data_IF_075650811231
#
_entry.id   IF_075650811231
#
_cell.length_a   1.000
_cell.length_b   1.000
_cell.length_c   1.000
_cell.angle_alpha   90.00
_cell.angle_beta   90.00
_cell.angle_gamma   90.00
#
_symmetry.space_group_name_H-M   'P 1'
#
loop_
_entity.id
_entity.type
_entity.pdbx_description
1 polymer ?
#
# COMPACT_ATOMS: atom_id res chain seq x y z
N UNK A 1 6.00 8.14 9.45
CA UNK A 1 6.32 8.31 8.12
C UNK A 1 5.68 9.52 7.34
N UNK A 2 7.24 10.16 6.78
CA UNK A 2 7.34 11.44 6.12
C UNK A 2 6.52 11.53 4.68
N UNK A 3 5.43 12.57 4.98
CA UNK A 3 4.72 11.91 3.03
C UNK A 3 5.32 12.66 1.94
N UNK A 4 6.37 11.82 1.55
CA UNK A 4 7.01 12.25 -0.03
C UNK A 4 6.87 11.81 -1.05
N UNK A 5 5.76 11.54 -1.30
CA UNK A 5 4.36 11.51 -2.49
C UNK A 5 3.75 12.50 -2.68
N UNK A 6 3.21 13.46 -1.46
CA UNK A 6 2.35 14.33 -1.57
C UNK A 6 3.31 15.64 -2.28
N UNK A 7 4.26 15.98 -1.74
CA UNK A 7 4.75 17.31 -2.22
C UNK A 7 5.27 16.76 -3.56
N UNK A 8 6.22 15.28 -3.70
CA UNK A 8 6.37 15.32 -5.51
C UNK A 8 5.33 15.54 -6.28
N UNK A 9 3.88 15.17 -5.98
CA UNK A 9 2.42 15.27 -6.94
C UNK A 9 1.84 17.03 -7.09
N UNK A 10 2.50 17.76 -6.01
CA UNK A 10 2.14 19.62 -6.39
C UNK A 10 3.45 19.62 -6.85
N UNK A 11 4.66 19.29 -7.04
CA UNK A 11 6.02 19.76 -7.70
C UNK A 11 5.79 20.43 -8.59
N UNK A 12 6.52 21.43 -9.43
CA UNK A 12 6.38 22.28 -10.85
C UNK A 12 7.44 22.61 -11.11
N UNK A 13 7.75 22.29 -12.71
CA UNK A 13 9.18 23.21 -13.05
C UNK A 13 9.35 24.65 -12.06
N UNK A 14 8.35 25.31 -11.95
CA UNK A 14 8.73 26.49 -11.05
C UNK A 14 8.94 26.86 -10.02
N UNK A 15 8.13 25.46 -8.98
CA UNK A 15 8.52 25.52 -7.56
C UNK A 15 9.00 23.89 -7.41
N UNK A 16 10.05 23.48 -7.34
CA UNK A 16 9.63 22.21 -7.21
C UNK A 16 10.81 22.15 -5.68
N UNK A 17 9.59 20.87 -5.57
CA UNK A 17 8.86 20.41 -3.98
C UNK A 17 9.53 18.94 -4.14
N UNK A 18 11.02 18.66 -4.20
CA UNK A 18 11.61 17.36 -4.07
C UNK A 18 12.80 16.88 -2.62
N UNK A 19 12.45 18.11 -1.50
CA UNK A 19 13.07 17.75 -0.16
C UNK A 19 12.95 17.06 0.54
N UNK A 20 11.77 16.40 0.51
CA UNK A 20 11.28 15.04 1.13
C UNK A 20 12.22 13.84 0.40
N UNK A 21 11.89 13.89 -1.12
CA UNK A 21 12.28 12.66 -1.56
C UNK A 21 13.70 12.18 -1.01
N UNK A 22 14.22 10.82 -1.21
CA UNK A 22 15.32 10.55 -0.96
C UNK A 22 16.20 10.93 -2.26
N UNK A 23 17.07 11.19 -1.23
CA UNK A 23 18.71 11.49 -2.47
C UNK A 23 19.71 10.53 -2.69
N UNK A 24 20.29 10.56 -3.81
CA UNK A 24 20.67 9.68 -4.66
C UNK A 24 20.92 9.39 -6.10
N UNK A 25 21.97 8.95 -6.72
CA UNK A 25 21.81 8.32 -7.68
C UNK A 25 20.81 7.13 -8.12
N UNK A 26 20.63 6.51 -7.31
CA UNK A 26 19.83 5.19 -7.13
C UNK A 26 18.05 5.86 -6.36
N UNK A 27 17.78 7.47 -6.71
CA UNK A 27 16.48 7.63 -6.06
C UNK A 27 16.07 7.63 -6.84
N UNK A 28 14.02 6.83 -6.39
CA UNK A 28 12.95 6.56 -7.53
C UNK A 28 12.75 8.44 -7.64
N UNK A 29 13.21 9.35 -7.12
CA UNK A 29 13.22 10.51 -7.88
C UNK A 29 13.74 10.71 -8.62
N UNK A 30 13.22 11.53 -9.86
CA UNK A 30 13.55 11.88 -10.95
C UNK A 30 14.84 13.27 -11.02
N UNK A 31 14.03 13.78 -9.99
CA UNK A 31 14.66 15.02 -10.08
C UNK A 31 15.92 14.97 -8.70
N UNK A 32 15.64 14.14 -8.05
CA UNK A 32 16.82 14.16 -6.98
C UNK A 32 18.19 13.07 -7.70
N UNK A 33 17.76 12.44 -8.34
CA UNK A 33 18.61 11.26 -9.16
C UNK A 33 19.31 12.00 -10.37
N UNK A 34 18.59 12.63 -10.83
CA UNK A 34 19.36 14.06 -11.93
C UNK A 34 20.25 14.80 -11.62
N UNK A 35 19.82 15.62 -10.05
CA UNK A 35 21.07 16.68 -9.32
C UNK A 35 22.21 15.48 -9.07
N UNK A 36 21.63 14.16 -8.52
CA UNK A 36 23.11 13.25 -7.76
C UNK A 36 23.92 12.87 -9.03
N UNK A 37 23.47 13.05 -10.07
CA UNK A 37 24.07 12.56 -11.46
C UNK A 37 25.16 14.22 -11.94
N UNK A 38 24.89 15.38 -11.45
CA UNK A 38 25.07 16.04 -11.95
C UNK A 38 24.12 16.40 -13.45
N UNK A 39 23.26 16.14 -13.43
CA UNK A 39 22.49 16.29 -14.85
C UNK A 39 21.60 17.63 -14.60
N UNK A 40 20.65 17.97 -15.52
CA UNK A 40 19.35 18.77 -15.31
C UNK A 40 18.35 18.02 -15.23
N UNK A 41 17.43 18.07 -14.40
CA UNK A 41 16.00 17.70 -13.47
C UNK A 41 15.02 17.73 -14.85
N UNK A 42 14.66 16.44 -15.67
CA UNK A 42 13.59 16.86 -16.62
C UNK A 42 11.99 17.62 -16.43
N UNK A 43 11.07 17.67 -16.94
CA UNK A 43 10.09 18.20 -17.04
C UNK A 43 9.19 17.72 -15.98
N UNK A 44 8.46 18.35 -15.38
CA UNK A 44 7.40 17.70 -13.86
C UNK A 44 6.32 17.22 -15.04
N UNK A 45 6.38 17.77 -16.18
CA UNK A 45 5.20 17.41 -16.84
C UNK A 45 5.08 16.17 -17.56
N UNK A 46 6.49 15.39 -17.60
CA UNK A 46 6.69 14.66 -17.97
C UNK A 46 6.92 13.47 -17.08
N UNK A 47 7.13 13.57 -15.78
CA UNK A 47 7.87 12.89 -15.08
C UNK A 47 6.32 12.92 -14.19
N UNK A 48 5.66 13.61 -13.48
CA UNK A 48 4.75 14.04 -12.59
C UNK A 48 3.59 13.27 -13.03
N UNK A 49 2.97 12.11 -13.13
CA UNK A 49 2.16 11.31 -13.84
C UNK A 49 0.37 11.65 -13.07
N UNK A 50 0.77 12.21 -12.03
CA UNK A 50 -0.57 12.82 -11.28
C UNK A 50 -0.61 14.02 -10.92
N UNK A 51 -0.40 14.89 -11.10
CA UNK A 51 -0.23 16.09 -10.68
C UNK A 51 -1.14 16.75 -9.61
N UNK A 52 -1.37 17.13 -8.56
CA UNK A 52 -2.50 17.97 -7.51
C UNK A 52 -2.51 19.18 -7.71
N UNK A 53 -3.29 19.76 -7.86
CA UNK A 53 -3.41 21.64 -7.93
C UNK A 53 -3.19 21.78 -6.23
N UNK A 54 -1.93 22.35 -6.23
CA UNK A 54 -1.74 22.64 -4.47
C UNK A 54 -2.65 23.60 -3.63
N UNK A 55 -3.71 24.12 -4.24
CA UNK A 55 -4.85 24.17 -3.11
C UNK A 55 -5.31 23.28 -2.66
N UNK A 56 -5.31 21.79 -3.53
CA UNK A 56 -6.00 20.80 -2.68
C UNK A 56 -5.70 20.22 -1.53
N UNK A 57 -3.84 20.78 -1.23
CA UNK A 57 -3.20 19.85 -0.39
C UNK A 57 -3.37 19.88 1.19
N UNK A 58 -3.87 21.10 1.31
CA UNK A 58 -4.37 21.43 2.88
C UNK A 58 -5.63 20.55 3.12
N UNK A 59 -6.05 20.08 2.01
CA UNK A 59 -7.48 18.79 2.42
C UNK A 59 -7.00 17.72 1.75
N UNK A 60 -5.99 17.08 1.38
CA UNK A 60 -5.87 15.93 1.44
C UNK A 60 -4.39 15.27 2.16
N UNK A 61 -3.56 16.79 2.75
CA UNK A 61 -2.15 15.87 3.86
C UNK A 61 -2.85 15.49 4.85
N UNK A 62 -4.35 15.93 5.88
CA UNK A 62 -4.57 15.63 6.79
C UNK A 62 -5.07 14.47 6.80
N UNK A 63 -5.57 13.78 6.13
CA UNK A 63 -6.31 12.42 5.30
C UNK A 63 -5.21 11.63 5.24
N UNK A 64 -3.90 12.36 4.34
CA UNK A 64 -2.97 11.40 3.97
C UNK A 64 -2.36 10.71 5.29
N UNK A 65 -2.15 11.82 6.22
CA UNK A 65 -1.30 11.40 7.51
C UNK A 65 -1.96 10.44 8.03
N UNK A 66 -3.35 11.08 8.65
CA UNK A 66 -4.03 10.32 9.43
C UNK A 66 -4.16 8.44 8.84
N UNK A 67 -4.10 8.00 7.47
CA UNK A 67 -3.74 7.19 7.00
C UNK A 67 -2.86 6.36 7.38
N UNK A 68 -1.73 7.17 7.24
CA UNK A 68 -0.28 6.86 7.74
C UNK A 68 0.68 6.57 9.22
N UNK A 69 -0.74 7.00 10.28
CA UNK A 69 -0.49 6.69 11.51
C UNK A 69 0.13 5.34 11.87
N UNK A 70 0.65 5.58 12.54
CA UNK A 70 1.10 4.22 13.17
C UNK A 70 -0.06 3.36 13.79
N UNK A 71 -1.29 3.55 14.56
CA UNK A 71 -1.84 2.91 15.12
C UNK A 71 -2.46 2.60 13.70
N UNK A 72 -3.52 2.80 12.44
CA UNK A 72 -3.31 2.24 11.29
C UNK A 72 -2.65 0.99 11.16
N UNK A 73 -1.35 1.36 10.72
CA UNK A 73 -0.85 0.47 10.16
C UNK A 73 -0.55 -0.55 10.57
N UNK A 74 -0.11 -0.46 11.68
CA UNK A 74 -0.12 -1.41 13.33
C UNK A 74 -1.49 -2.88 12.96
N UNK A 75 -2.20 -2.40 12.24
CA UNK A 75 -3.41 -3.01 11.94
C UNK A 75 -3.34 -3.87 10.84
N UNK A 76 -2.42 -3.44 9.83
CA UNK A 76 -1.94 -4.39 8.55
C UNK A 76 -0.47 -5.16 8.93
N UNK A 77 -0.15 -4.83 9.81
CA UNK A 77 1.04 -5.98 10.03
C UNK A 77 0.72 -7.23 9.96
N UNK A 78 -0.31 -7.65 10.51
CA UNK A 78 -1.07 -9.21 10.52
C UNK A 78 -1.30 -9.65 9.12
N UNK A 79 -1.40 -8.61 7.99
CA UNK A 79 -2.03 -9.15 7.15
C UNK A 79 -3.51 -9.03 6.69
N UNK A 80 -4.13 -8.51 8.15
CA UNK A 80 -5.37 -8.57 7.70
C UNK A 80 -5.87 -7.75 7.08
N UNK A 81 -6.93 -8.84 6.14
CA UNK A 81 -8.02 -7.89 5.16
C UNK A 81 -9.29 -7.47 5.20
N UNK A 82 -9.13 -6.31 4.69
CA UNK A 82 -10.96 -5.58 4.62
C UNK A 82 -11.98 -6.28 4.90
N UNK A 83 -12.21 -7.60 4.34
CA UNK A 83 -13.20 -8.66 4.26
C UNK A 83 -12.25 -10.12 4.89
N UNK A 84 -12.49 -9.89 5.94
CA UNK A 84 -12.04 -11.37 7.02
C UNK A 84 -13.13 -12.62 6.45
N UNK A 85 -14.43 -12.08 6.55
CA UNK A 85 -15.29 -12.90 5.88
C UNK A 85 -14.93 -13.80 4.70
N UNK A 86 -15.08 -12.76 3.86
CA UNK A 86 -14.46 -13.67 2.41
C UNK A 86 -13.36 -14.01 1.88
N UNK A 87 -12.48 -13.71 2.68
CA UNK A 87 -11.05 -14.13 2.94
C UNK A 87 -11.00 -15.49 3.48
N UNK A 88 -11.88 -15.89 4.40
CA UNK A 88 -11.86 -17.08 5.51
C UNK A 88 -12.97 -17.78 4.47
N UNK A 89 -13.84 -17.82 3.94
CA UNK A 89 -15.11 -18.16 2.92
C UNK A 89 -13.89 -18.66 2.05
N UNK A 90 -13.26 -17.86 1.28
CA UNK A 90 -11.91 -18.44 -0.04
C UNK A 90 -11.05 -19.53 0.37
N UNK A 91 -10.87 -19.71 2.34
CA UNK A 91 -9.85 -20.30 2.66
C UNK A 91 -10.58 -21.76 2.90
N UNK A 92 -12.00 -21.70 3.24
CA UNK A 92 -12.79 -23.10 3.49
C UNK A 92 -13.57 -23.31 2.31
N UNK A 93 -13.73 -22.89 1.22
CA UNK A 93 -14.07 -23.55 0.04
C UNK A 93 -13.12 -24.54 -0.59
N UNK A 94 -11.97 -24.53 -0.86
CA UNK A 94 -11.30 -25.82 -1.26
C UNK A 94 -11.31 -26.88 -0.79
N UNK A 95 -11.16 -26.52 1.12
CA UNK A 95 -11.07 -27.73 1.94
C UNK A 95 -12.20 -27.99 2.26
N UNK A 96 -13.20 -27.88 2.31
CA UNK A 96 -15.08 -28.16 2.41
C UNK A 96 -15.91 -27.62 1.46
N UNK A 97 -15.86 -27.89 -0.32
CA UNK A 97 -16.83 -28.08 -0.80
C UNK A 97 -17.94 -28.08 -0.39
N UNK A 98 -19.02 -27.12 -1.02
CA UNK A 98 -20.31 -27.27 -0.45
C UNK A 98 -21.36 -27.85 -1.80
N UNK A 99 -20.46 -28.34 -2.92
CA UNK A 99 -21.16 -29.01 -3.86
C UNK A 99 -21.46 -30.48 -3.55
N UNK A 100 -20.15 -30.86 -2.74
CA UNK A 100 -20.09 -32.57 -2.26
C UNK A 100 -21.03 -32.65 -0.77
N UNK A 101 -21.39 -33.93 -1.09
CA UNK A 101 -21.45 -34.83 0.56
C UNK A 101 -19.83 -35.01 1.28
N UNK A 102 -19.86 -34.72 1.96
CA UNK A 102 -18.42 -35.02 2.57
C UNK A 102 -18.82 -35.67 4.37
N UNK A 103 -18.31 -36.59 4.63
CA UNK A 103 -18.59 -36.69 6.51
C UNK A 103 -18.41 -35.68 7.05
N UNK A 104 -18.95 -35.94 8.75
CA UNK A 104 -19.18 -34.79 9.55
C UNK A 104 -17.31 -34.23 10.06
N UNK A 105 -16.62 -35.63 9.92
CA UNK A 105 -15.21 -35.14 10.73
C UNK A 105 -13.96 -34.96 9.71
N UNK A 106 -14.11 -35.14 8.23
CA UNK A 106 -13.82 -34.76 7.35
C UNK A 106 -14.53 -33.12 7.30
N UNK A 107 -15.08 -32.31 7.28
CA UNK A 107 -15.80 -31.49 7.64
C UNK A 107 -15.07 -30.69 8.43
N UNK A 108 -15.31 -31.06 10.05
CA UNK A 108 -14.53 -30.40 11.23
C UNK A 108 -12.74 -30.58 10.87
N UNK A 109 -12.26 -31.76 10.17
CA UNK A 109 -10.67 -31.11 9.98
C UNK A 109 -10.39 -29.87 9.14
N UNK A 110 -10.85 -30.03 7.87
CA UNK A 110 -11.05 -28.98 6.98
C UNK A 110 -11.27 -27.75 7.51
N UNK A 111 -12.08 -27.27 7.97
CA UNK A 111 -12.68 -26.34 8.87
C UNK A 111 -11.54 -25.67 9.84
N UNK A 112 -10.93 -26.84 10.52
CA UNK A 112 -10.02 -26.48 11.51
C UNK A 112 -8.57 -25.87 11.26
N UNK A 113 -8.10 -26.37 9.88
CA UNK A 113 -6.99 -25.96 9.26
C UNK A 113 -7.19 -24.93 8.20
N UNK A 114 -8.76 -24.54 7.72
CA UNK A 114 -8.88 -23.34 7.23
C UNK A 114 -8.42 -21.93 8.46
N UNK A 115 -9.10 -22.64 9.58
CA UNK A 115 -9.12 -21.84 10.52
C UNK A 115 -7.68 -21.74 11.14
N UNK A 116 -6.72 -22.28 10.98
CA UNK A 116 -5.69 -22.20 11.24
C UNK A 116 -4.75 -21.44 10.34
N UNK A 117 -4.77 -21.65 9.14
CA UNK A 117 -4.44 -21.01 8.12
C UNK A 117 -4.46 -19.38 8.30
N UNK A 118 -5.80 -19.41 8.19
CA UNK A 118 -6.16 -17.93 8.24
C UNK A 118 -5.47 -17.42 9.34
N UNK A 119 -5.68 -17.60 10.31
CA UNK A 119 -4.98 -16.98 11.55
C UNK A 119 -3.45 -16.76 11.65
N UNK A 120 -2.86 -18.03 11.33
CA UNK A 120 -1.12 -18.09 11.60
C UNK A 120 -0.80 -18.00 10.30
N UNK A 121 -1.52 -17.67 9.18
CA UNK A 121 -0.47 -17.82 7.46
C UNK A 121 -0.59 -19.91 7.20
N UNK A 122 0.39 -19.58 6.02
CA UNK A 122 0.43 -21.47 5.71
C UNK A 122 1.84 -21.43 5.98
N UNK A 123 1.98 -22.49 6.85
CA UNK A 123 3.55 -22.78 7.13
C UNK A 123 4.46 -23.18 5.74
#
# INVERSE_FOLDING_TARGET
>A
MKSNKLHHRISTDKKPEHSKCPTGVSSWCFFQSAIAKGEKPGSHKLHVRTPIKRRFLSHILPIYQRLASYDLLERCVNCGTQNANERLHYIISPKCPKEIFVLKDRVKQGLTEAISEFNKGTL
#
